data_IF_090361449215
#
_entry.id   IF_090361449215
#
_cell.length_a   1.000
_cell.length_b   1.000
_cell.length_c   1.000
_cell.angle_alpha   90.00
_cell.angle_beta   90.00
_cell.angle_gamma   90.00
#
_symmetry.space_group_name_H-M   'P 1'
#
loop_
_entity.id
_entity.type
_entity.pdbx_description
1 polymer ?
#
# COMPACT_ATOMS: atom_id res chain seq x y z
N UNK A 1 18.55 5.27 12.62
CA UNK A 1 19.83 4.21 12.84
C UNK A 1 19.92 3.38 14.09
N UNK A 2 19.53 4.34 14.79
CA UNK A 2 20.23 3.38 16.35
C UNK A 2 18.97 2.35 16.29
N UNK A 3 17.39 2.66 16.24
CA UNK A 3 16.47 2.30 16.41
C UNK A 3 16.66 0.13 15.50
N UNK A 4 17.31 0.23 14.43
CA UNK A 4 17.79 -0.88 14.01
C UNK A 4 18.70 -1.81 14.38
N UNK A 5 19.21 -1.22 15.54
CA UNK A 5 19.99 -2.04 16.55
C UNK A 5 19.12 -3.12 17.27
N UNK A 6 17.33 -2.71 17.17
CA UNK A 6 16.63 -3.68 18.20
C UNK A 6 15.66 -4.30 17.44
N UNK A 7 15.64 -4.49 16.24
CA UNK A 7 15.01 -5.07 14.88
C UNK A 7 15.59 -6.90 15.16
N UNK A 8 14.99 -7.71 15.64
CA UNK A 8 15.20 -8.98 15.27
C UNK A 8 14.38 -9.70 14.46
N UNK A 9 14.77 -10.57 13.42
CA UNK A 9 14.05 -11.29 12.51
C UNK A 9 14.13 -12.60 12.84
N UNK A 10 12.75 -13.23 12.71
CA UNK A 10 12.05 -14.51 12.82
C UNK A 10 11.88 -15.25 11.77
N UNK A 11 11.76 -16.55 11.28
CA UNK A 11 10.99 -17.01 10.11
C UNK A 11 9.81 -17.40 10.57
N UNK A 12 8.96 -17.47 9.68
CA UNK A 12 7.72 -18.14 9.61
C UNK A 12 7.26 -19.59 10.13
N UNK A 13 6.51 -19.83 11.23
CA UNK A 13 6.25 -21.40 11.80
C UNK A 13 6.72 -21.29 12.85
N UNK A 14 7.71 -20.14 13.10
CA UNK A 14 8.88 -20.48 14.66
C UNK A 14 8.28 -19.88 15.30
N UNK A 15 7.86 -20.70 16.34
CA UNK A 15 6.87 -19.76 17.60
C UNK A 15 8.41 -19.67 18.83
N UNK A 16 8.18 -18.24 19.25
CA UNK A 16 9.38 -17.68 19.85
C UNK A 16 8.69 -17.22 21.08
N UNK A 17 9.10 -17.66 22.28
CA UNK A 17 9.04 -17.04 23.64
C UNK A 17 9.91 -15.99 23.82
N UNK A 18 8.81 -14.75 24.58
CA UNK A 18 9.56 -13.71 25.14
C UNK A 18 10.03 -13.84 26.48
N UNK A 19 9.18 -14.17 27.46
CA UNK A 19 9.69 -14.08 28.83
C UNK A 19 8.95 -15.65 30.23
N UNK A 20 8.28 -16.67 29.07
CA UNK A 20 7.72 -17.50 29.59
C UNK A 20 5.84 -17.20 29.60
N UNK A 21 5.66 -15.93 29.88
CA UNK A 21 4.42 -15.41 29.70
C UNK A 21 3.61 -15.67 28.36
N UNK A 22 4.29 -14.69 27.69
CA UNK A 22 3.95 -14.46 25.98
C UNK A 22 4.90 -14.79 25.37
N UNK A 23 4.19 -15.75 24.22
CA UNK A 23 4.92 -16.17 22.88
C UNK A 23 4.49 -15.76 21.97
N UNK A 24 4.92 -15.89 20.57
CA UNK A 24 4.58 -15.58 19.27
C UNK A 24 4.48 -16.41 18.17
N UNK A 25 4.29 -16.25 17.17
CA UNK A 25 4.67 -16.93 16.06
C UNK A 25 4.05 -15.82 14.36
N UNK A 26 5.07 -15.69 14.05
CA UNK A 26 4.95 -15.13 12.20
C UNK A 26 4.22 -16.25 10.98
N UNK A 27 2.73 -15.98 11.00
CA UNK A 27 2.50 -16.86 9.96
C UNK A 27 2.29 -16.21 8.27
N UNK A 28 2.39 -16.67 7.10
CA UNK A 28 2.60 -15.73 5.93
C UNK A 28 1.10 -14.73 5.51
N UNK A 29 1.13 -13.19 5.36
CA UNK A 29 -0.08 -13.19 5.20
C UNK A 29 -0.49 -13.15 3.95
N UNK A 30 0.45 -13.50 2.71
CA UNK A 30 0.69 -13.47 1.37
C UNK A 30 0.08 -11.60 0.76
N UNK A 31 0.61 -10.67 1.57
CA UNK A 31 0.14 -9.74 1.21
C UNK A 31 1.10 -8.71 0.45
N UNK A 32 1.83 -8.63 1.15
CA UNK A 32 3.58 -8.07 0.55
C UNK A 32 4.63 -8.87 0.93
N UNK A 33 5.68 -8.94 0.42
CA UNK A 33 6.76 -9.47 0.87
C UNK A 33 7.35 -9.41 2.68
N UNK A 34 7.20 -10.18 3.19
CA UNK A 34 7.46 -10.68 4.31
C UNK A 34 6.04 -9.87 5.73
N UNK A 35 5.11 -9.57 4.77
CA UNK A 35 3.56 -9.78 5.21
C UNK A 35 3.14 -10.34 6.79
N UNK A 36 3.14 -10.56 7.49
CA UNK A 36 2.66 -11.96 8.60
C UNK A 36 1.47 -11.61 8.97
N UNK A 37 0.51 -12.83 9.38
CA UNK A 37 -0.17 -13.16 10.38
C UNK A 37 0.18 -13.04 11.50
N UNK A 38 -0.11 -12.67 12.95
CA UNK A 38 0.62 -12.66 13.92
C UNK A 38 -0.67 -13.98 14.79
N UNK A 39 0.38 -14.52 15.54
CA UNK A 39 -0.17 -15.68 16.56
C UNK A 39 0.68 -15.34 17.46
N UNK A 40 -0.50 -14.88 18.92
CA UNK A 40 0.13 -14.80 20.19
C UNK A 40 -0.73 -15.54 20.90
N UNK A 41 0.58 -16.09 22.05
CA UNK A 41 -0.01 -16.93 22.85
C UNK A 41 0.28 -16.23 24.08
N UNK A 42 -0.53 -15.21 25.39
CA UNK A 42 -0.50 -14.61 26.95
C UNK A 42 -0.88 -15.78 27.53
N UNK A 43 0.18 -16.38 28.42
CA UNK A 43 -0.75 -16.89 30.05
C UNK A 43 -0.46 -16.52 31.36
N UNK A 44 -2.00 -16.32 32.05
CA UNK A 44 -1.62 -15.56 33.33
C UNK A 44 -2.58 -16.56 34.08
N UNK A 45 -1.93 -16.93 35.42
CA UNK A 45 -2.97 -17.94 36.17
C UNK A 45 -2.95 -18.97 35.68
N UNK A 46 -1.65 -19.49 35.24
CA UNK A 46 -1.74 -21.05 34.49
C UNK A 46 -2.96 -21.28 33.15
N UNK A 47 -3.75 -20.02 33.25
CA UNK A 47 -4.36 -20.09 31.45
C UNK A 47 -3.88 -19.32 30.69
N UNK A 48 -3.93 -20.09 29.00
CA UNK A 48 -3.08 -19.28 28.05
C UNK A 48 -4.42 -18.93 26.92
N UNK A 49 -4.16 -17.93 26.57
CA UNK A 49 -5.49 -17.40 25.74
C UNK A 49 -4.76 -17.13 24.13
N UNK A 50 -5.18 -17.49 23.38
CA UNK A 50 -4.39 -17.02 22.07
C UNK A 50 -5.66 -15.91 21.13
N UNK A 51 -4.92 -14.84 20.93
CA UNK A 51 -4.78 -13.85 19.78
C UNK A 51 -4.21 -13.88 19.16
N UNK A 52 -5.08 -13.55 17.83
CA UNK A 52 -4.66 -14.27 16.05
C UNK A 52 -4.63 -12.35 15.82
N UNK A 53 -4.12 -11.69 15.15
CA UNK A 53 -3.85 -10.22 14.18
C UNK A 53 -3.67 -11.00 12.94
N UNK A 54 -4.40 -10.38 12.15
CA UNK A 54 -4.56 -10.74 10.41
C UNK A 54 -3.23 -10.29 10.12
N UNK A 55 -3.16 -8.64 10.42
CA UNK A 55 -2.33 -7.99 9.58
C UNK A 55 -3.43 -8.24 8.38
N UNK A 56 -2.59 -7.11 7.15
CA UNK A 56 -3.09 -7.08 5.55
C UNK A 56 -3.53 -8.61 5.16
N UNK A 57 -4.53 -9.16 4.86
CA UNK A 57 -4.26 -10.55 3.66
C UNK A 57 -4.19 -10.33 2.57
N UNK A 58 -3.71 -11.38 2.06
CA UNK A 58 -3.09 -11.08 0.56
C UNK A 58 -4.48 -11.62 -0.29
N UNK A 59 -4.74 -10.79 -1.36
CA UNK A 59 -5.73 -11.77 -2.30
C UNK A 59 -4.66 -12.89 -2.83
N UNK A 60 -5.43 -14.51 -2.84
CA UNK A 60 -4.64 -15.43 -3.58
C UNK A 60 -4.62 -15.16 -5.02
N UNK A 61 -3.74 -16.38 -5.44
CA UNK A 61 -3.33 -16.16 -7.14
C UNK A 61 -2.90 -15.38 -7.45
N UNK A 62 -2.20 -13.94 -6.14
CA UNK A 62 -1.34 -12.77 -6.67
C UNK A 62 -0.41 -13.57 -7.21
N UNK A 63 0.85 -12.94 -8.54
CA UNK A 63 2.15 -13.09 -8.64
C UNK A 63 3.06 -13.16 -7.75
N UNK A 64 3.99 -13.49 -7.92
CA UNK A 64 5.90 -13.99 -6.96
C UNK A 64 4.81 -14.22 -5.39
N UNK A 65 3.99 -13.91 -4.47
CA UNK A 65 4.56 -14.70 -3.52
C UNK A 65 2.84 -15.63 -3.20
N UNK A 66 2.81 -16.48 -2.15
CA UNK A 66 1.86 -17.48 -1.88
C UNK A 66 0.74 -16.62 -1.37
N UNK A 67 -0.25 -17.68 -1.37
CA UNK A 67 -1.89 -17.33 -0.83
C UNK A 67 -1.72 -17.35 0.71
N UNK A 68 -2.60 -16.58 1.78
CA UNK A 68 -1.95 -16.52 3.24
C UNK A 68 -2.28 -17.58 3.65
N UNK A 69 -1.58 -18.07 5.18
CA UNK A 69 -1.73 -18.80 5.49
C UNK A 69 -3.10 -18.52 6.64
N UNK A 70 -3.87 -20.33 6.64
CA UNK A 70 -5.34 -20.30 7.22
C UNK A 70 -4.35 -20.32 8.91
N UNK A 71 -5.60 -20.03 9.36
CA UNK A 71 -5.74 -20.03 10.97
C UNK A 71 -6.78 -21.05 11.47
N UNK A 72 -6.56 -22.08 12.20
CA UNK A 72 -7.72 -23.11 12.63
C UNK A 72 -8.41 -22.74 13.67
N UNK A 73 -7.23 -22.07 14.78
CA UNK A 73 -7.89 -21.21 15.72
C UNK A 73 -7.69 -19.72 16.41
N UNK A 74 -8.17 -19.09 17.11
CA UNK A 74 -8.14 -18.08 18.15
C UNK A 74 -9.50 -17.99 19.18
N UNK A 75 -9.18 -17.53 20.45
CA UNK A 75 -9.72 -17.28 21.37
C UNK A 75 -10.35 -15.80 20.94
N UNK A 76 -9.40 -14.94 20.30
CA UNK A 76 -9.31 -13.62 19.83
C UNK A 76 -9.20 -12.94 18.58
N UNK A 77 -9.80 -12.71 17.62
CA UNK A 77 -9.27 -12.83 16.36
C UNK A 77 -9.26 -10.70 16.07
N UNK A 78 -8.15 -10.24 15.84
CA UNK A 78 -8.04 -8.97 15.13
C UNK A 78 -7.79 -9.05 13.83
N UNK A 79 -9.18 -8.54 12.62
CA UNK A 79 -9.27 -8.82 11.53
C UNK A 79 -9.25 -7.54 10.69
N UNK A 80 -8.59 -7.24 9.33
CA UNK A 80 -8.56 -6.25 8.35
C UNK A 80 -9.78 -6.19 7.87
N UNK A 81 -10.51 -5.40 7.42
CA UNK A 81 -12.19 -4.77 6.69
C UNK A 81 -12.04 -4.24 5.30
N UNK A 82 -10.14 -3.93 4.67
CA UNK A 82 -10.22 -3.05 3.95
C UNK A 82 -11.14 -3.08 2.35
N UNK A 83 -11.60 -4.61 2.41
CA UNK A 83 -12.73 -4.77 1.50
C UNK A 83 -13.42 -5.65 1.54
N UNK A 84 -14.41 -5.00 3.22
CA UNK A 84 -15.29 -5.80 3.44
C UNK A 84 -16.87 -5.67 3.23
N UNK A 85 -16.28 -4.94 2.34
CA UNK A 85 -17.99 -4.84 1.30
C UNK A 85 -18.57 -5.49 0.05
N UNK A 86 -17.38 -5.49 -0.56
CA UNK A 86 -17.21 -6.23 -2.14
C UNK A 86 -16.03 -7.25 -2.35
N UNK A 87 -16.73 -7.88 -3.63
CA UNK A 87 -15.66 -8.73 -4.43
C UNK A 87 -14.77 -8.19 -5.68
N UNK A 88 -13.21 -8.12 -5.48
CA UNK A 88 -12.64 -7.50 -7.11
C UNK A 88 -13.04 -8.29 -7.96
N UNK A 89 -12.45 -8.00 -8.97
CA UNK A 89 -12.49 -8.43 -10.59
C UNK A 89 -11.54 -9.08 -10.46
N UNK A 90 -11.99 -10.56 -11.14
CA UNK A 90 -9.78 -11.34 -11.00
C UNK A 90 -8.47 -10.81 -11.63
N UNK A 91 -7.49 -10.65 -11.13
CA UNK A 91 -6.22 -10.95 -11.57
C UNK A 91 -6.20 -10.40 -13.04
N UNK A 92 -6.35 -11.42 -13.56
CA UNK A 92 -6.39 -11.72 -15.09
C UNK A 92 -7.32 -10.49 -16.15
N UNK A 93 -8.19 -10.13 -15.84
CA UNK A 93 -9.24 -9.32 -16.41
C UNK A 93 -8.71 -8.06 -16.39
N UNK A 94 -8.22 -7.83 -14.90
CA UNK A 94 -7.74 -6.29 -14.43
C UNK A 94 -6.26 -6.08 -15.26
N UNK A 95 -5.58 -7.12 -15.74
CA UNK A 95 -4.22 -7.41 -16.36
C UNK A 95 -4.42 -7.21 -17.92
N UNK A 96 -5.40 -8.14 -18.60
CA UNK A 96 -6.10 -7.51 -19.99
C UNK A 96 -6.13 -6.18 -19.96
N UNK A 97 -7.52 -5.80 -19.20
CA UNK A 97 -7.97 -4.21 -19.65
C UNK A 97 -6.53 -3.37 -19.30
N UNK A 98 -5.48 -3.89 -18.28
CA UNK A 98 -4.37 -2.56 -17.97
C UNK A 98 -3.93 -2.42 -19.88
N UNK A 99 -3.89 -3.91 -20.41
CA UNK A 99 -2.55 -3.95 -21.69
C UNK A 99 -3.87 -3.23 -22.55
N UNK A 100 -4.86 -3.39 -22.56
CA UNK A 100 -6.33 -2.53 -23.34
C UNK A 100 -5.74 -1.13 -23.26
N UNK A 101 -6.12 -0.53 -22.09
CA UNK A 101 -5.36 0.36 -21.88
C UNK A 101 -4.26 1.32 -22.49
N UNK A 102 -3.17 0.76 -22.17
CA UNK A 102 -2.09 1.06 -22.91
C UNK A 102 -1.86 0.76 -24.61
N UNK A 103 -2.49 -0.02 -25.14
CA UNK A 103 -2.82 -0.60 -26.40
C UNK A 103 -3.95 1.07 -27.01
N UNK A 104 -4.59 1.43 -26.56
CA UNK A 104 -5.07 2.33 -27.04
C UNK A 104 -5.17 3.66 -26.55
N UNK A 105 -4.20 3.86 -25.33
CA UNK A 105 -3.88 5.08 -25.00
C UNK A 105 -2.24 5.26 -26.22
N UNK A 106 -1.83 4.68 -26.15
CA UNK A 106 -0.61 4.72 -27.03
C UNK A 106 -0.78 4.86 -28.56
N UNK A 107 -1.92 4.18 -29.39
CA UNK A 107 -2.15 4.19 -30.63
C UNK A 107 -3.04 5.75 -30.88
N UNK A 108 -3.51 6.69 -29.71
CA UNK A 108 -3.56 7.82 -30.30
C UNK A 108 -2.58 8.86 -29.76
N UNK A 109 -0.88 8.28 -29.88
CA UNK A 109 -0.29 8.99 -28.93
C UNK A 109 0.32 9.54 -27.71
N UNK A 110 -0.53 8.83 -26.67
CA UNK A 110 -0.54 9.29 -25.33
C UNK A 110 0.54 8.72 -24.99
N UNK A 111 0.70 9.02 -23.22
CA UNK A 111 1.25 7.88 -22.47
C UNK A 111 0.24 7.66 -21.17
N UNK A 112 0.64 6.43 -20.55
CA UNK A 112 0.21 5.67 -19.34
C UNK A 112 0.45 6.21 -17.99
N UNK A 113 -0.20 6.68 -17.02
CA UNK A 113 0.40 7.05 -15.86
C UNK A 113 -0.27 6.33 -14.90
N UNK A 114 0.60 5.40 -14.11
CA UNK A 114 0.28 4.07 -12.57
C UNK A 114 0.83 4.76 -11.81
N UNK A 115 -0.08 5.59 -10.68
CA UNK A 115 0.18 5.81 -9.72
C UNK A 115 0.18 4.02 -8.70
N UNK A 116 1.57 3.83 -8.38
CA UNK A 116 1.85 2.59 -7.76
C UNK A 116 2.47 2.53 -6.40
N UNK A 117 2.14 1.75 -5.24
CA UNK A 117 2.91 1.59 -4.17
C UNK A 117 4.20 1.04 -4.39
N UNK A 118 5.28 1.70 -4.03
CA UNK A 118 6.99 0.98 -4.04
C UNK A 118 7.36 -0.24 -3.70
N UNK A 119 6.34 -1.13 -3.10
CA UNK A 119 6.22 -2.26 -2.36
C UNK A 119 5.39 -3.54 -2.58
N UNK A 120 5.51 -4.61 -3.09
CA UNK A 120 4.35 -5.14 -3.49
C UNK A 120 3.50 -4.92 -5.19
N UNK A 121 2.77 -3.87 -4.86
CA UNK A 121 2.06 -3.43 -5.86
C UNK A 121 2.98 -2.94 -7.31
N UNK A 122 3.79 -2.40 -7.25
CA UNK A 122 5.01 -2.16 -8.56
C UNK A 122 5.53 -3.19 -8.76
N UNK A 123 5.78 -4.20 -7.80
CA UNK A 123 6.40 -5.54 -8.44
C UNK A 123 5.45 -6.57 -8.86
N UNK A 124 4.33 -6.62 -9.34
CA UNK A 124 2.92 -7.66 -9.56
C UNK A 124 2.74 -6.74 -10.88
N UNK A 125 2.63 -5.58 -10.68
CA UNK A 125 2.43 -4.89 -12.47
C UNK A 125 3.58 -5.49 -13.49
N UNK A 126 4.97 -5.30 -12.78
CA UNK A 126 5.89 -5.48 -13.83
C UNK A 126 5.76 -7.07 -14.01
N UNK A 127 5.70 -8.00 -13.14
CA UNK A 127 5.41 -9.12 -13.57
C UNK A 127 3.88 -9.69 -14.91
N UNK A 128 2.96 -8.92 -14.18
CA UNK A 128 2.17 -9.13 -15.64
C UNK A 128 2.46 -8.48 -16.64
N UNK A 129 3.39 -7.21 -16.47
CA UNK A 129 3.97 -6.83 -18.14
C UNK A 129 4.99 -8.00 -18.76
N UNK A 130 5.74 -8.77 -17.63
CA UNK A 130 6.72 -9.30 -18.25
C UNK A 130 5.77 -10.65 -19.16
N UNK A 131 5.20 -11.35 -18.16
CA UNK A 131 4.09 -12.14 -18.94
C UNK A 131 3.30 -11.82 -19.92
N UNK A 132 2.95 -10.81 -20.28
CA UNK A 132 2.39 -10.36 -21.56
C UNK A 132 3.83 -9.68 -22.49
N UNK A 133 5.03 -9.39 -21.98
CA UNK A 133 5.91 -9.42 -23.48
C UNK A 133 6.54 -9.81 -23.26
N UNK A 134 7.13 -11.19 -22.82
CA UNK A 134 7.93 -11.95 -23.22
C UNK A 134 7.48 -13.70 -23.47
N UNK A 135 6.03 -13.54 -23.03
CA UNK A 135 5.31 -14.73 -23.12
C UNK A 135 4.16 -14.72 -24.31
N UNK A 136 3.98 -13.72 -24.91
CA UNK A 136 2.58 -13.64 -25.95
C UNK A 136 3.50 -12.91 -27.50
N UNK A 137 2.78 -13.48 -28.48
CA UNK A 137 3.52 -12.68 -29.75
C UNK A 137 2.84 -11.10 -29.64
N UNK A 138 3.66 -10.44 -29.39
CA UNK A 138 3.87 -8.71 -29.00
C UNK A 138 4.22 -7.89 -30.83
N UNK A 139 3.94 -7.47 -30.79
CA UNK A 139 4.43 -6.70 -32.45
C UNK A 139 5.11 -5.89 -31.99
N UNK A 140 6.43 -5.48 -32.98
CA UNK A 140 7.37 -4.66 -32.46
C UNK A 140 6.58 -3.43 -32.28
N UNK A 141 6.04 -2.45 -32.68
CA UNK A 141 5.58 -1.10 -32.56
C UNK A 141 4.90 -0.86 -31.45
N UNK A 142 4.32 -2.15 -29.97
CA UNK A 142 3.45 -2.52 -29.32
C UNK A 142 4.62 -3.16 -28.32
N UNK A 143 5.74 -2.64 -28.44
CA UNK A 143 7.16 -3.08 -27.30
C UNK A 143 6.97 -1.48 -26.53
N UNK A 144 6.04 -1.35 -26.32
CA UNK A 144 6.08 0.05 -25.41
C UNK A 144 6.77 0.31 -24.01
N UNK A 145 8.20 1.33 -24.19
CA UNK A 145 8.62 1.79 -23.24
C UNK A 145 8.28 1.78 -22.08
N UNK A 146 8.13 0.97 -20.93
CA UNK A 146 7.80 0.93 -19.18
C UNK A 146 8.92 1.55 -18.66
N UNK A 147 8.60 2.55 -17.83
CA UNK A 147 9.27 3.48 -16.44
C UNK A 147 8.97 3.07 -15.79
N UNK A 148 9.93 2.41 -14.36
CA UNK A 148 9.72 2.40 -13.23
C UNK A 148 10.26 3.96 -12.84
N UNK A 149 9.90 4.76 -12.31
CA UNK A 149 10.06 6.01 -11.57
C UNK A 149 9.97 6.27 -10.44
N UNK A 150 10.28 5.46 -9.19
CA UNK A 150 10.62 5.52 -8.10
C UNK A 150 11.98 4.95 -7.63
N UNK A 151 12.99 5.49 -6.84
CA UNK A 151 13.91 5.10 -6.49
C UNK A 151 13.55 4.06 -5.26
N UNK A 152 12.49 4.24 -4.16
CA UNK A 152 11.97 3.06 -3.16
C UNK A 152 11.55 1.83 -4.09
N UNK A 153 11.11 2.01 -5.37
CA UNK A 153 10.26 0.98 -6.09
C UNK A 153 11.55 0.18 -6.43
N UNK A 154 12.33 0.81 -7.24
CA UNK A 154 13.83 0.38 -7.84
C UNK A 154 14.28 -0.87 -6.28
N UNK A 155 14.85 -0.24 -5.34
CA UNK A 155 15.54 -0.55 -4.08
C UNK A 155 14.44 -1.73 -3.71
N UNK A 156 13.15 -1.68 -3.51
CA UNK A 156 12.42 -2.79 -3.18
C UNK A 156 12.55 -4.11 -3.97
N UNK A 157 12.77 -3.61 -5.40
CA UNK A 157 12.77 -4.64 -6.37
C UNK A 157 14.42 -5.69 -6.22
N UNK A 158 14.64 -4.35 -5.76
CA UNK A 158 16.14 -5.45 -5.45
C UNK A 158 16.24 -6.12 -4.14
N UNK A 159 15.24 -5.25 -3.30
CA UNK A 159 15.24 -6.35 -2.32
C UNK A 159 14.23 -7.64 -2.58
N UNK A 160 13.12 -8.08 -3.05
CA UNK A 160 12.57 -8.86 -4.17
C UNK A 160 13.41 -9.74 -4.30
N UNK A 161 14.25 -9.44 -5.40
CA UNK A 161 15.58 -10.39 -5.94
C UNK A 161 16.18 -11.05 -5.52
N UNK A 162 16.53 -10.37 -4.31
CA UNK A 162 17.68 -10.91 -2.95
C UNK A 162 16.84 -12.10 -2.09
N UNK A 163 15.32 -11.90 -2.29
CA UNK A 163 14.49 -12.53 -1.03
C UNK A 163 13.75 -13.76 -1.99
N UNK A 164 14.33 -13.92 -3.35
CA UNK A 164 13.44 -15.20 -4.01
C UNK A 164 13.52 -16.61 -3.52
N UNK A 165 14.14 -16.70 -2.26
CA UNK A 165 13.71 -17.99 -1.45
C UNK A 165 12.06 -18.24 -0.66
N UNK A 166 11.60 -17.37 -0.87
CA UNK A 166 9.83 -16.94 -0.18
C UNK A 166 9.41 -16.48 -1.01
N UNK A 167 9.68 -16.76 -2.34
CA UNK A 167 8.85 -16.51 -3.35
C UNK A 167 7.74 -17.84 -3.79
N UNK A 168 6.30 -17.79 -4.26
CA UNK A 168 5.71 -19.05 -4.80
C UNK A 168 6.31 -19.83 -5.53
N UNK A 169 5.69 -21.42 -5.86
CA UNK A 169 6.77 -22.30 -6.18
C UNK A 169 6.59 -22.15 -7.93
N UNK A 170 5.23 -21.02 -8.37
CA UNK A 170 5.51 -21.25 -9.69
C UNK A 170 6.55 -19.80 -10.42
N UNK A 171 7.01 -18.89 -9.55
CA UNK A 171 7.76 -17.66 -9.52
C UNK A 171 9.39 -18.64 -9.41
N UNK A 172 9.73 -19.20 -8.18
CA UNK A 172 10.59 -19.46 -8.04
C UNK A 172 11.17 -20.68 -9.80
N UNK A 173 10.26 -21.33 -10.27
CA UNK A 173 10.66 -22.29 -11.14
C UNK A 173 10.99 -21.44 -12.20
N UNK A 174 10.37 -20.08 -12.86
CA UNK A 174 10.88 -19.37 -14.04
C UNK A 174 12.10 -18.67 -13.56
N UNK A 175 12.76 -18.53 -12.09
CA UNK A 175 13.93 -18.14 -11.80
C UNK A 175 14.83 -19.21 -11.92
N UNK A 176 14.59 -20.45 -11.82
CA UNK A 176 15.25 -21.62 -12.17
C UNK A 176 15.47 -22.39 -13.42
N UNK A 177 15.16 -21.53 -14.17
CA UNK A 177 14.91 -21.91 -15.85
C UNK A 177 16.09 -20.94 -16.22
N UNK A 178 16.30 -19.72 -15.56
CA UNK A 178 16.96 -18.72 -16.16
C UNK A 178 16.28 -16.86 -16.53
N UNK A 179 14.90 -17.34 -16.39
CA UNK A 179 13.86 -16.27 -16.52
C UNK A 179 14.13 -15.38 -15.21
N UNK A 180 13.42 -13.60 -15.84
CA UNK A 180 13.92 -13.21 -14.56
C UNK A 180 12.53 -12.36 -14.81
N UNK A 181 11.25 -12.57 -13.75
CA UNK A 181 10.50 -11.78 -13.58
C UNK A 181 9.89 -10.46 -13.42
N UNK A 182 11.26 -9.72 -13.34
CA UNK A 182 11.53 -8.20 -12.96
C UNK A 182 12.33 -7.81 -14.04
N UNK A 183 12.35 -8.25 -14.91
CA UNK A 183 12.86 -7.65 -16.57
C UNK A 183 12.87 -8.32 -17.41
N UNK A 184 12.36 -7.15 -18.43
CA UNK A 184 11.56 -7.37 -20.26
C UNK A 184 12.67 -6.39 -20.62
N UNK A 185 12.54 -6.97 -22.60
CA UNK A 185 13.02 -5.60 -23.33
C UNK A 185 13.21 -4.09 -23.02
N UNK A 186 12.01 -4.12 -23.00
CA UNK A 186 11.24 -3.01 -22.80
C UNK A 186 10.97 -2.09 -21.26
N UNK A 187 11.57 -2.47 -20.36
CA UNK A 187 11.58 -2.15 -18.90
C UNK A 187 12.63 -1.47 -18.99
N UNK A 188 12.30 -0.20 -17.63
CA UNK A 188 13.80 0.57 -17.52
C UNK A 188 13.65 1.50 -16.00
N UNK A 189 14.61 1.06 -15.32
CA UNK A 189 14.17 1.45 -13.88
C UNK A 189 14.82 2.83 -13.90
N UNK A 190 13.98 3.80 -13.43
CA UNK A 190 15.05 4.94 -13.39
C UNK A 190 15.61 5.43 -11.96
N UNK A 191 16.30 5.73 -11.90
CA UNK A 191 17.51 6.08 -10.39
C UNK A 191 17.54 7.38 -10.05
N UNK A 192 18.11 8.12 -11.41
CA UNK A 192 18.26 9.37 -11.37
C UNK A 192 16.90 10.83 -11.00
N UNK A 193 17.13 11.90 -10.58
CA UNK A 193 16.02 13.30 -10.35
C UNK A 193 16.03 13.72 -12.03
N UNK A 194 17.22 13.60 -12.92
CA UNK A 194 17.51 13.84 -14.16
C UNK A 194 16.71 13.67 -14.96
N UNK A 195 16.95 12.10 -14.95
CA UNK A 195 16.25 11.01 -15.79
C UNK A 195 14.90 11.21 -15.57
N UNK A 196 14.19 11.23 -14.39
CA UNK A 196 12.60 11.76 -14.17
C UNK A 196 12.10 12.96 -14.76
N UNK A 197 13.28 13.71 -14.97
CA UNK A 197 12.52 15.71 -15.33
C UNK A 197 12.75 14.90 -16.96
N UNK A 198 13.47 14.49 -17.46
CA UNK A 198 13.56 14.11 -18.93
C UNK A 198 12.09 13.34 -19.42
N UNK A 199 12.01 12.36 -18.54
CA UNK A 199 10.80 11.80 -18.81
C UNK A 199 9.50 12.35 -19.06
N UNK A 200 9.97 13.63 -18.73
CA UNK A 200 8.44 14.50 -18.20
C UNK A 200 8.36 15.81 -19.51
N UNK A 201 9.58 15.24 -20.16
CA UNK A 201 9.49 16.06 -21.34
C UNK A 201 9.98 15.33 -22.53
N UNK A 202 9.70 13.95 -22.69
CA UNK A 202 9.27 13.38 -23.80
C UNK A 202 8.31 12.73 -24.39
N UNK A 203 8.08 13.44 -25.53
CA UNK A 203 7.01 13.54 -26.68
C UNK A 203 6.94 12.26 -27.17
N UNK A 204 7.58 11.12 -26.84
CA UNK A 204 6.79 9.72 -27.46
C UNK A 204 5.82 8.82 -26.29
N UNK A 205 5.10 8.12 -26.57
CA UNK A 205 4.29 6.78 -26.01
C UNK A 205 5.31 6.20 -25.02
N UNK A 206 4.61 6.34 -23.67
CA UNK A 206 5.36 5.30 -22.60
C UNK A 206 4.28 5.04 -21.73
N UNK A 207 4.88 4.12 -20.68
CA UNK A 207 4.18 3.63 -19.72
C UNK A 207 4.75 4.23 -18.25
N UNK A 208 4.29 5.16 -17.55
CA UNK A 208 4.91 5.62 -16.62
C UNK A 208 4.66 4.52 -15.03
N UNK A 209 5.49 3.95 -14.26
CA UNK A 209 4.81 3.39 -13.22
C UNK A 209 5.81 4.21 -11.79
N UNK A 210 5.25 5.24 -10.87
CA UNK A 210 5.47 5.58 -9.81
C UNK A 210 4.86 5.99 -8.70
N UNK A 211 5.64 6.36 -7.26
CA UNK A 211 5.10 6.14 -6.39
C UNK A 211 4.84 7.72 -5.79
N UNK A 212 3.74 8.08 -4.95
CA UNK A 212 3.21 7.37 -4.13
C UNK A 212 1.74 6.32 -5.15
N UNK A 213 1.34 5.00 -4.48
CA UNK A 213 0.08 5.04 -4.95
C UNK A 213 -1.02 5.27 -4.64
N UNK A 214 -0.95 6.24 -3.79
CA UNK A 214 -2.24 7.22 -3.71
C UNK A 214 -2.39 8.73 -4.41
N UNK A 215 -1.17 8.64 -5.04
CA UNK A 215 -0.89 9.91 -5.71
C UNK A 215 -0.73 11.17 -4.81
N UNK A 216 -0.28 10.63 -3.24
CA UNK A 216 -0.16 12.25 -2.25
C UNK A 216 1.40 12.73 -2.18
N UNK A 217 2.13 11.37 -2.62
CA UNK A 217 3.71 12.37 -2.58
C UNK A 217 4.28 11.49 -3.58
N UNK A 218 5.30 12.01 -4.23
CA UNK A 218 6.65 11.47 -4.82
C UNK A 218 6.79 12.05 -5.75
N UNK A 219 7.17 11.30 -7.14
CA UNK A 219 7.50 11.33 -8.27
C UNK A 219 6.17 11.67 -9.35
N UNK A 220 5.24 10.69 -9.05
CA UNK A 220 3.83 10.81 -9.34
C UNK A 220 3.57 11.74 -9.39
N UNK A 221 3.44 13.19 -8.53
CA UNK A 221 2.68 14.46 -8.21
C UNK A 221 3.39 15.18 -9.62
N UNK A 222 5.00 14.90 -9.88
CA UNK A 222 5.32 15.90 -10.51
C UNK A 222 4.67 15.20 -12.01
N UNK A 223 4.70 13.54 -12.61
CA UNK A 223 4.51 13.16 -13.78
C UNK A 223 3.07 13.67 -14.11
N UNK A 224 1.98 13.50 -13.24
CA UNK A 224 0.62 14.03 -13.17
C UNK A 224 0.34 15.23 -13.38
N UNK A 225 1.73 16.36 -12.57
CA UNK A 225 1.38 18.00 -13.07
C UNK A 225 1.64 18.37 -15.02
N UNK A 226 2.61 17.15 -14.98
CA UNK A 226 3.09 17.30 -16.84
C UNK A 226 2.05 16.77 -17.54
N UNK A 227 0.53 15.86 -17.02
CA UNK A 227 0.64 14.90 -17.84
C UNK A 227 -1.26 14.83 -17.98
N UNK A 228 -2.06 15.68 -16.69
CA UNK A 228 -3.37 15.33 -16.80
C UNK A 228 -3.72 16.41 -17.66
N UNK A 229 -3.58 17.68 -18.30
CA UNK A 229 -4.39 18.52 -19.09
C UNK A 229 -4.17 18.07 -20.66
N UNK A 230 -3.36 16.53 -20.82
CA UNK A 230 -3.55 16.16 -22.29
C UNK A 230 -4.35 15.29 -22.64
N UNK A 231 -5.66 15.24 -22.82
CA UNK A 231 -6.81 14.09 -23.72
C UNK A 231 -6.03 13.21 -24.31
N UNK A 232 -4.91 12.95 -24.86
CA UNK A 232 -4.16 11.73 -25.37
C UNK A 232 -3.89 11.02 -24.10
N UNK A 233 -3.71 11.07 -23.02
CA UNK A 233 -3.26 10.70 -22.18
C UNK A 233 -4.07 9.67 -21.04
N UNK A 234 -3.63 8.61 -20.47
CA UNK A 234 -4.61 8.04 -19.51
C UNK A 234 -3.51 7.83 -18.22
N UNK A 235 -4.51 7.78 -17.33
CA UNK A 235 -4.09 7.68 -15.28
C UNK A 235 -5.30 6.16 -15.38
N UNK A 236 -4.02 5.57 -14.66
CA UNK A 236 -5.00 4.28 -14.25
C UNK A 236 -4.55 3.98 -12.57
N UNK A 237 -5.56 4.07 -12.58
CA UNK A 237 -5.34 3.31 -10.58
C UNK A 237 -5.56 1.81 -10.51
N UNK A 238 -4.77 0.98 -9.90
CA UNK A 238 -4.53 -0.56 -9.52
C UNK A 238 -4.56 -0.56 -8.21
N UNK A 239 -5.29 -0.19 -7.28
CA UNK A 239 -5.25 -0.08 -5.82
C UNK A 239 -6.40 0.77 -5.17
N UNK A 240 -6.36 0.55 -3.96
CA UNK A 240 -7.54 1.42 -3.06
C UNK A 240 -7.16 3.16 -2.37
N UNK A 241 -7.70 3.71 -3.12
CA UNK A 241 -7.78 5.05 -3.02
C UNK A 241 -8.60 5.60 -1.68
N UNK A 242 -8.03 5.79 -1.05
CA UNK A 242 -8.17 6.44 0.64
C UNK A 242 -8.70 7.66 0.82
N UNK A 243 -9.82 8.06 1.41
CA UNK A 243 -10.88 9.44 1.27
C UNK A 243 -9.34 10.64 1.49
N UNK A 244 -9.95 11.47 0.90
CA UNK A 244 -9.00 12.66 1.29
C UNK A 244 -7.52 12.58 0.00
N UNK A 245 -7.24 11.50 -0.42
CA UNK A 245 -6.12 11.56 -1.25
C UNK A 245 -5.98 11.88 -2.60
N UNK A 246 -5.43 12.17 -3.28
CA UNK A 246 -5.53 13.02 -4.50
C UNK A 246 -6.00 11.90 -5.33
N UNK A 247 -5.69 10.80 -5.05
CA UNK A 247 -5.93 10.02 -5.94
C UNK A 247 -7.45 9.35 -6.17
N UNK A 248 -8.14 10.00 -5.15
CA UNK A 248 -9.62 9.94 -4.97
C UNK A 248 -10.53 10.85 -5.17
N UNK A 249 -9.72 12.08 -5.03
CA UNK A 249 -10.13 13.58 -5.23
C UNK A 249 -10.31 13.01 -6.95
N UNK A 250 -9.50 12.58 -8.06
CA UNK A 250 -9.62 12.28 -9.34
C UNK A 250 -10.21 10.94 -9.87
N UNK A 251 -10.21 9.83 -9.15
CA UNK A 251 -11.39 8.87 -9.56
C UNK A 251 -12.94 9.41 -9.00
N UNK A 252 -13.36 10.60 -7.93
CA UNK A 252 -14.28 11.18 -8.17
C UNK A 252 -14.54 12.12 -8.96
N UNK A 253 -13.83 12.65 -10.12
CA UNK A 253 -14.20 13.01 -11.19
C UNK A 253 -13.83 14.70 -11.57
N UNK A 254 -13.47 15.33 -10.65
CA UNK A 254 -12.98 16.69 -10.51
C UNK A 254 -12.28 17.23 -11.96
N UNK A 255 -13.04 18.52 -12.51
CA UNK A 255 -12.20 18.82 -13.53
C UNK A 255 -11.14 19.92 -13.49
N UNK A 256 -10.79 20.12 -12.19
CA UNK A 256 -9.57 21.24 -11.86
C UNK A 256 -9.37 20.64 -10.49
N UNK A 257 -7.40 20.79 -10.25
CA UNK A 257 -7.03 20.01 -9.29
C UNK A 257 -5.64 20.80 -8.74
N UNK A 258 -5.57 21.04 -7.71
CA UNK A 258 -4.30 22.06 -7.55
C UNK A 258 -3.24 20.85 -6.77
N UNK A 259 -2.09 20.99 -7.82
CA UNK A 259 -1.31 20.15 -7.61
C UNK A 259 0.40 21.12 -7.78
N UNK A 260 1.28 20.90 -6.81
CA UNK A 260 2.15 21.84 -6.19
C UNK A 260 2.09 23.00 -7.13
N UNK A 261 1.62 24.00 -5.93
CA UNK A 261 1.18 25.42 -6.16
C UNK A 261 0.41 25.27 -7.19
N UNK A 262 0.14 24.82 -8.49
CA UNK A 262 -0.67 25.21 -9.46
C UNK A 262 -1.69 24.76 -10.17
N UNK A 263 -2.82 25.42 -10.00
CA UNK A 263 -4.32 24.58 -10.68
C UNK A 263 -4.17 23.95 -12.19
N UNK A 264 -4.15 22.40 -12.34
CA UNK A 264 -4.27 22.04 -13.49
C UNK A 264 -5.81 21.56 -13.93
N UNK A 265 -5.80 21.40 -15.31
CA UNK A 265 -7.50 21.01 -15.92
C UNK A 265 -7.22 19.58 -15.72
N UNK A 266 -8.08 18.78 -15.44
CA UNK A 266 -8.06 17.00 -15.75
C UNK A 266 -8.80 16.74 -16.64
N UNK A 267 -8.22 16.28 -18.01
CA UNK A 267 -8.45 16.12 -19.24
C UNK A 267 -8.04 14.70 -19.67
N UNK A 268 -7.11 14.02 -18.91
CA UNK A 268 -7.05 12.50 -19.30
C UNK A 268 -7.81 11.86 -19.27
N UNK A 269 -8.00 10.57 -19.84
CA UNK A 269 -8.69 9.48 -19.23
C UNK A 269 -8.53 8.49 -18.09
N UNK A 270 -8.90 8.55 -17.31
CA UNK A 270 -8.80 7.74 -15.71
C UNK A 270 -9.54 6.48 -15.68
N UNK A 271 -8.87 5.87 -15.36
CA UNK A 271 -9.42 4.07 -15.00
C UNK A 271 -8.96 3.78 -13.53
N UNK A 272 -9.71 2.87 -13.05
CA UNK A 272 -9.42 2.09 -11.97
C UNK A 272 -9.47 0.39 -12.67
N UNK A 273 -8.72 0.04 -11.99
CA UNK A 273 -8.53 -1.62 -11.57
C UNK A 273 -8.51 -2.47 -10.54
N UNK A 274 -9.60 -2.25 -9.79
CA UNK A 274 -9.44 -2.96 -8.48
C UNK A 274 -8.73 -4.28 -8.51
N UNK A 275 -9.33 -5.20 -9.60
CA UNK A 275 -8.43 -6.59 -9.61
C UNK A 275 -6.89 -6.93 -9.26
N UNK A 276 -6.24 -5.30 -9.29
CA UNK A 276 -5.09 -5.19 -8.86
C UNK A 276 -4.69 -5.43 -7.54
N UNK A 277 -5.39 -5.05 -6.55
CA UNK A 277 -5.66 -4.55 -5.16
C UNK A 277 -4.55 -5.78 -3.91
N UNK A 278 -3.98 -5.76 -3.68
CA UNK A 278 -3.19 -6.22 -2.35
C UNK A 278 -3.85 -7.01 -1.58
N UNK A 279 -5.13 -6.28 -1.11
CA UNK A 279 -5.90 -6.99 0.10
C UNK A 279 -6.57 -8.33 -0.21
N UNK A 280 -7.28 -8.89 0.21
CA UNK A 280 -8.15 -9.78 0.43
C UNK A 280 -9.74 -9.03 0.12
N UNK A 281 -10.50 -9.69 -0.80
CA UNK A 281 -11.63 -9.25 -0.94
C UNK A 281 -12.42 -10.24 0.18
N UNK A 282 -14.20 -9.29 0.37
CA UNK A 282 -14.74 -10.00 1.16
C UNK A 282 -15.01 -11.54 1.27
N UNK A 283 -15.56 -11.91 -0.39
CA UNK A 283 -15.71 -13.78 -0.40
C UNK A 283 -14.08 -14.57 0.18
N UNK A 284 -12.83 -14.01 -0.45
CA UNK A 284 -11.45 -14.38 0.52
C UNK A 284 -11.79 -14.14 1.74
N UNK A 285 -12.15 -13.17 2.70
CA UNK A 285 -11.71 -13.05 3.54
C UNK A 285 -12.94 -13.84 4.72
N UNK A 286 -13.81 -13.98 4.01
CA UNK A 286 -15.27 -15.38 4.13
C UNK A 286 -14.37 -16.93 4.42
N UNK A 287 -14.03 -16.92 3.31
CA UNK A 287 -12.93 -18.15 3.11
C UNK A 287 -12.29 -18.27 4.22
N UNK A 288 -11.05 -17.46 4.64
CA UNK A 288 -10.44 -17.65 5.64
C UNK A 288 -11.22 -17.68 6.83
N UNK A 289 -12.30 -16.79 7.25
CA UNK A 289 -12.90 -17.03 8.27
C UNK A 289 -13.45 -18.80 8.30
N UNK A 290 -13.90 -19.03 7.76
CA UNK A 290 -14.56 -20.61 7.17
C UNK A 290 -13.11 -21.66 7.88
N UNK A 291 -11.86 -21.15 7.59
CA UNK A 291 -11.41 -22.48 8.76
C UNK A 291 -10.98 -22.63 9.61
N UNK A 292 -11.33 -21.46 10.60
CA UNK A 292 -11.72 -21.60 12.29
C UNK A 292 -12.35 -22.87 13.07
N UNK A 293 -11.96 -23.65 13.75
CA UNK A 293 -12.94 -25.10 13.89
C UNK A 293 -13.32 -24.66 15.43
N UNK A 294 -13.18 -23.91 15.78
CA UNK A 294 -13.77 -23.21 16.75
C UNK A 294 -14.27 -21.96 16.89
N UNK A 295 -15.45 -21.11 17.21
CA UNK A 295 -15.74 -19.94 17.24
C UNK A 295 -15.07 -19.20 18.06
N UNK A 296 -14.51 -18.22 17.55
CA UNK A 296 -13.69 -17.31 18.27
C UNK A 296 -14.67 -16.01 19.51
N UNK A 297 -13.75 -16.36 20.47
CA UNK A 297 -15.16 -15.08 21.44
C UNK A 297 -15.68 -14.01 20.85
N UNK A 298 -14.81 -13.34 20.67
CA UNK A 298 -14.76 -12.04 19.92
C UNK A 298 -13.87 -11.75 18.80
N UNK A 299 -14.56 -11.36 17.62
CA UNK A 299 -13.57 -10.96 16.29
C UNK A 299 -13.92 -9.38 16.24
N UNK A 300 -12.79 -8.34 16.49
CA UNK A 300 -12.08 -7.45 16.07
C UNK A 300 -11.96 -6.87 14.35
N UNK A 301 -13.01 -5.99 14.57
CA UNK A 301 -13.00 -5.43 12.66
C UNK A 301 -12.06 -4.30 12.55
N UNK A 302 -11.23 -4.34 12.27
CA UNK A 302 -10.27 -3.30 12.01
C UNK A 302 -9.69 -2.77 10.55
N UNK A 303 -8.69 -1.62 10.48
CA UNK A 303 -8.09 -1.59 9.16
C UNK A 303 -9.01 -1.65 8.17
N UNK A 304 -10.54 -0.56 7.98
CA UNK A 304 -11.11 -0.27 6.94
C UNK A 304 -12.29 1.11 7.01
N UNK A 305 -12.98 1.36 6.11
CA UNK A 305 -13.26 2.53 6.65
C UNK A 305 -15.06 2.00 7.25
N UNK A 306 -15.29 3.17 8.02
CA UNK A 306 -16.57 2.78 9.20
C UNK A 306 -17.65 1.87 8.18
N UNK A 307 -18.21 2.59 7.08
CA UNK A 307 -18.89 1.79 6.59
C UNK A 307 -19.18 0.04 6.04
N UNK A 308 -17.62 0.20 5.26
CA UNK A 308 -17.39 -1.25 5.00
C UNK A 308 -17.22 -2.12 6.01
N UNK A 309 -16.46 -1.54 7.44
CA UNK A 309 -16.52 -2.30 8.46
C UNK A 309 -18.05 -2.94 9.37
N UNK A 310 -18.91 -2.17 9.13
CA UNK A 310 -20.09 -2.29 9.72
C UNK A 310 -21.05 -3.01 8.36
N UNK A 311 -20.88 -3.40 7.05
CA UNK A 311 -20.98 -4.26 6.23
C UNK A 311 -20.39 -5.75 7.06
N UNK A 312 -19.16 -6.10 7.05
CA UNK A 312 -18.63 -6.99 7.00
C UNK A 312 -18.67 -7.88 8.73
N UNK A 313 -18.81 -6.89 9.32
CA UNK A 313 -19.05 -7.29 10.94
C UNK A 313 -20.36 -7.92 10.86
N UNK A 314 -22.06 -7.52 9.96
CA UNK A 314 -23.29 -8.70 9.89
C UNK A 314 -22.58 -9.32 9.39
N UNK A 315 -22.12 -9.44 7.64
CA UNK A 315 -21.25 -10.59 7.50
C UNK A 315 -20.72 -11.58 8.35
N UNK A 316 -20.24 -11.30 9.16
CA UNK A 316 -19.39 -12.14 10.00
C UNK A 316 -20.41 -13.09 11.13
N UNK A 317 -21.65 -12.06 11.74
CA UNK A 317 -22.36 -12.58 12.37
C UNK A 317 -23.46 -13.36 11.54
N UNK A 318 -23.35 -12.95 10.94
CA UNK A 318 -24.59 -13.30 10.10
C UNK A 318 -24.08 -15.15 9.19
N UNK A 319 -22.84 -15.32 9.15
CA UNK A 319 -22.18 -16.36 8.07
C UNK A 319 -22.23 -17.52 9.59
N UNK A 320 -21.40 -17.00 10.33
CA UNK A 320 -20.50 -17.20 11.71
C UNK A 320 -21.33 -17.68 12.30
N UNK A 321 -22.26 -16.57 13.13
CA UNK A 321 -22.31 -16.49 14.66
C UNK A 321 -21.50 -15.80 15.17
N UNK A 322 -20.17 -15.36 14.90
CA UNK A 322 -19.41 -15.08 15.38
C UNK A 322 -19.76 -13.39 15.86
N UNK A 323 -19.12 -13.00 16.97
CA UNK A 323 -19.82 -11.50 17.73
C UNK A 323 -18.76 -10.86 17.80
N UNK A 324 -19.01 -9.67 17.09
CA UNK A 324 -17.89 -8.33 15.88
C UNK A 324 -18.06 -7.12 17.23
N UNK A 325 -16.99 -6.61 17.20
CA UNK A 325 -16.26 -5.33 17.84
C UNK A 325 -15.83 -4.65 17.01
N UNK A 326 -16.30 -3.28 16.82
CA UNK A 326 -15.78 -2.63 15.12
C UNK A 326 -14.86 -1.23 17.01
N UNK A 327 -13.79 -1.33 17.32
CA UNK A 327 -13.03 -0.64 17.82
C UNK A 327 -12.90 0.66 17.23
N UNK A 328 -13.04 1.65 18.02
CA UNK A 328 -12.44 2.89 17.39
C UNK A 328 -11.08 3.16 17.95
N UNK A 329 -10.48 3.99 17.28
CA UNK A 329 -9.29 4.83 17.74
C UNK A 329 -9.16 5.44 19.38
N UNK A 330 -7.78 4.72 20.39
CA UNK A 330 -7.88 5.29 21.58
C UNK A 330 -9.51 4.25 22.35
N UNK A 331 -10.17 3.00 21.92
CA UNK A 331 -10.59 2.07 22.60
C UNK A 331 -9.45 0.96 23.64
N UNK A 332 -9.80 0.85 24.95
CA UNK A 332 -9.05 -0.37 25.74
C UNK A 332 -10.30 -0.97 25.79
N UNK A 333 -9.70 -2.23 25.93
CA UNK A 333 -10.36 -3.59 25.89
C UNK A 333 -9.89 -4.47 27.08
N UNK A 334 -10.30 -5.01 28.15
CA UNK A 334 -9.54 -5.86 29.03
C UNK A 334 -10.02 -7.22 28.28
N UNK A 335 -9.38 -8.25 28.33
CA UNK A 335 -9.33 -9.49 27.87
C UNK A 335 -9.33 -10.68 29.23
N UNK A 336 -10.24 -11.46 29.35
CA UNK A 336 -10.12 -12.19 30.24
C UNK A 336 -10.46 -13.56 29.40
N UNK A 337 -10.10 -14.47 29.84
CA UNK A 337 -10.50 -16.22 29.44
C UNK A 337 -11.40 -16.42 29.23
N UNK A 338 -13.05 -15.77 29.55
CA UNK A 338 -14.14 -16.54 29.43
C UNK A 338 -15.11 -14.53 29.19
N UNK A 339 -14.28 -13.56 29.09
CA UNK A 339 -14.70 -12.51 28.87
C UNK A 339 -14.04 -11.03 28.46
N UNK A 340 -14.54 -10.02 27.69
CA UNK A 340 -14.31 -9.11 27.46
C UNK A 340 -15.33 -8.02 28.19
N UNK A 341 -13.85 -6.80 28.64
CA UNK A 341 -14.63 -5.75 29.46
C UNK A 341 -14.13 -4.31 28.89
N UNK A 342 -14.80 -3.43 28.69
CA UNK A 342 -14.66 -2.41 27.71
C UNK A 342 -13.95 -1.60 29.03
N UNK A 343 -12.58 -1.08 29.11
CA UNK A 343 -12.19 -0.07 30.17
C UNK A 343 -11.94 1.40 29.68
N UNK A 344 -12.04 1.38 28.79
CA UNK A 344 -12.30 2.99 28.07
C UNK A 344 -13.05 3.33 26.82
N UNK A 345 -14.44 3.07 26.88
CA UNK A 345 -14.94 4.03 25.25
C UNK A 345 -14.88 4.98 25.18
N UNK A 346 -14.13 5.83 24.85
CA UNK A 346 -13.96 6.84 23.97
C UNK A 346 -15.02 7.16 23.13
N UNK A 347 -15.93 7.82 23.73
CA UNK A 347 -17.02 8.60 22.50
C UNK A 347 -15.69 9.77 22.20
N UNK A 348 -15.48 9.99 20.77
CA UNK A 348 -14.69 10.72 20.06
C UNK A 348 -15.59 12.26 20.42
N UNK A 349 -15.45 12.89 21.82
CA UNK A 349 -15.66 14.13 22.31
C UNK A 349 -14.63 15.35 21.18
N UNK A 350 -14.93 16.21 20.48
CA UNK A 350 -13.91 17.30 19.33
C UNK A 350 -12.77 17.42 20.25
N UNK A 351 -12.22 17.14 21.68
CA UNK A 351 -11.81 17.16 22.46
C UNK A 351 -10.81 16.47 22.19
N UNK A 352 -10.86 15.07 21.91
CA UNK A 352 -10.03 14.09 22.21
C UNK A 352 -9.19 14.35 20.45
N UNK A 353 -10.08 13.88 19.31
CA UNK A 353 -9.92 14.39 18.35
C UNK A 353 -8.98 15.56 18.28
N UNK A 354 -8.98 16.61 18.83
CA UNK A 354 -8.27 17.85 18.85
C UNK A 354 -7.01 17.65 19.66
N UNK A 355 -6.51 17.02 20.59
CA UNK A 355 -5.58 16.42 21.33
C UNK A 355 -4.76 15.65 20.60
N UNK A 356 -5.08 14.53 19.40
CA UNK A 356 -4.89 13.55 18.86
C UNK A 356 -4.19 14.45 17.74
N UNK A 357 -4.73 15.30 17.21
CA UNK A 357 -4.39 16.52 15.74
C UNK A 357 -3.07 17.57 16.65
N UNK A 358 -3.15 17.52 18.16
CA UNK A 358 -2.47 18.41 18.63
C UNK A 358 -1.25 17.52 19.12
N UNK A 359 -1.27 16.42 19.16
CA UNK A 359 -0.05 15.31 19.52
C UNK A 359 1.19 15.08 18.10
N UNK A 360 0.05 15.23 17.11
CA UNK A 360 0.77 14.78 15.50
C UNK A 360 1.17 16.45 15.48
N UNK A 361 0.49 17.21 15.61
CA UNK A 361 1.21 18.57 15.11
C UNK A 361 2.58 18.92 16.41
N UNK A 362 2.49 18.97 17.34
CA UNK A 362 3.82 18.55 18.34
C UNK A 362 5.14 17.68 18.02
N UNK A 363 4.61 16.78 17.19
CA UNK A 363 5.73 15.69 16.75
C UNK A 363 6.17 16.17 15.31
N UNK A 364 5.42 16.78 14.68
CA UNK A 364 5.89 17.37 13.38
C UNK A 364 6.53 18.56 13.34
N UNK A 365 6.43 19.21 14.81
CA UNK A 365 7.18 20.61 15.13
C UNK A 365 8.29 20.22 15.47
N UNK A 366 8.46 18.67 17.15
CA UNK A 366 9.57 18.38 16.74
C UNK A 366 10.34 17.95 16.05
N UNK A 367 9.80 16.97 14.87
CA UNK A 367 11.00 16.73 13.92
C UNK A 367 11.44 18.02 13.32
N UNK A 368 10.54 18.83 12.81
CA UNK A 368 11.21 20.01 12.15
C UNK A 368 12.36 21.33 12.94
N UNK A 369 11.89 20.91 14.42
CA UNK A 369 12.86 22.19 15.22
C UNK A 369 14.15 21.27 14.94
N UNK A 370 14.51 19.66 14.94
CA UNK A 370 15.67 18.64 15.24
C UNK A 370 16.30 18.97 13.31
N UNK A 371 15.37 19.56 12.76
CA UNK A 371 15.14 19.65 11.32
C UNK A 371 16.47 21.04 10.61
N UNK A 372 15.61 21.58 11.64
CA UNK A 372 16.19 23.23 11.97
C UNK A 372 17.55 23.27 12.92
N UNK A 373 17.74 22.61 13.68
CA UNK A 373 19.21 22.32 14.69
C UNK A 373 20.29 21.65 13.64
N UNK A 374 19.41 20.68 13.25
CA UNK A 374 20.99 20.29 12.19
C UNK A 374 20.99 21.20 10.86
N UNK A 375 20.44 22.39 10.67
CA UNK A 375 20.65 22.91 9.26
C UNK A 375 21.79 24.20 9.13
N UNK A 376 22.71 23.84 10.06
CA UNK A 376 24.14 23.88 9.93
C UNK A 376 24.47 22.58 8.79
N UNK A 377 24.22 22.04 8.79
CA UNK A 377 24.93 20.88 7.89
C UNK A 377 24.12 20.62 6.96
N UNK A 378 23.03 21.56 6.71
CA UNK A 378 22.11 21.61 5.30
C UNK A 378 23.18 23.13 5.05
N UNK A 379 23.47 24.07 5.38
CA UNK A 379 24.02 25.13 4.58
C UNK A 379 25.79 24.78 4.18
N UNK A 380 26.00 23.62 4.43
CA UNK A 380 27.66 22.85 3.96
C UNK A 380 27.52 23.53 2.47
N UNK A 381 28.86 23.92 2.13
CA UNK A 381 28.71 24.67 0.78
C UNK A 381 28.75 23.74 -0.60
N UNK A 382 29.49 22.02 -0.37
CA UNK A 382 29.54 21.12 -1.04
C UNK A 382 27.99 20.29 -0.71
N UNK A 383 27.43 20.17 -0.29
CA UNK A 383 25.87 19.63 -0.40
C UNK A 383 25.05 21.12 -1.00
N UNK A 384 25.12 21.93 -0.64
CA UNK A 384 24.44 23.26 -1.56
C UNK A 384 24.54 23.24 -3.27
N UNK A 385 26.03 23.12 -3.51
CA UNK A 385 26.28 23.07 -4.62
C UNK A 385 26.01 21.71 -5.86
N UNK A 386 25.22 20.72 -5.14
CA UNK A 386 25.17 19.61 -5.54
C UNK A 386 23.47 19.40 -5.23
N UNK A 387 23.04 19.81 -4.20
CA UNK A 387 21.24 19.31 -4.31
C UNK A 387 20.40 20.62 -3.64
N UNK A 388 20.74 21.93 -3.91
CA UNK A 388 20.55 22.92 -3.83
C UNK A 388 18.96 22.90 -4.11
N UNK A 389 18.82 22.90 -5.46
CA UNK A 389 17.49 22.67 -6.63
C UNK A 389 16.10 21.71 -5.56
N UNK A 390 17.10 20.41 -5.16
CA UNK A 390 16.08 19.48 -4.24
C UNK A 390 15.97 19.84 -3.23
N UNK A 391 16.79 20.19 -2.10
CA UNK A 391 16.22 20.83 -1.09
C UNK A 391 15.45 22.29 -1.31
N UNK A 392 15.57 23.19 -2.14
CA UNK A 392 14.20 23.82 -2.46
C UNK A 392 13.29 23.55 -3.02
N UNK A 393 13.34 22.70 -3.92
CA UNK A 393 11.80 21.97 -4.04
C UNK A 393 10.97 21.22 -2.93
N UNK A 394 11.87 20.24 -2.01
CA UNK A 394 11.16 19.92 -1.04
C UNK A 394 10.54 21.32 -0.12
N UNK A 395 11.93 21.92 -0.02
CA UNK A 395 10.94 23.23 1.24
C UNK A 395 9.61 23.85 0.76
N UNK A 396 9.44 23.58 -0.91
CA UNK A 396 8.43 24.55 -1.64
C UNK A 396 7.11 23.36 -1.46
N UNK A 397 7.52 21.87 -1.71
CA UNK A 397 6.59 21.33 -1.47
C UNK A 397 5.68 21.30 0.05
N UNK A 398 6.47 21.04 0.77
CA UNK A 398 6.30 21.29 2.51
C UNK A 398 5.56 22.86 2.79
N UNK A 399 5.88 23.65 2.62
CA UNK A 399 4.68 24.89 2.07
C UNK A 399 3.74 25.16 1.57
N UNK A 400 3.44 24.34 0.37
CA UNK A 400 2.40 23.82 -0.41
C UNK A 400 1.62 23.37 0.69
N UNK A 401 2.05 22.08 1.03
CA UNK A 401 1.17 21.09 2.64
C UNK A 401 0.76 21.95 3.18
N UNK A 402 1.79 22.56 4.05
CA UNK A 402 1.48 23.31 5.20
C UNK A 402 0.07 24.65 4.37
N UNK A 403 0.58 24.92 3.45
CA UNK A 403 -0.57 26.13 2.78
C UNK A 403 -2.13 25.27 2.91
N UNK A 404 -2.05 24.03 2.38
CA UNK A 404 -3.23 23.16 2.18
C UNK A 404 -3.90 22.98 3.43
N UNK A 405 -3.29 22.94 4.79
CA UNK A 405 -3.45 22.50 5.80
C UNK A 405 -4.57 23.91 6.03
N UNK A 406 -3.34 25.23 5.83
CA UNK A 406 -3.91 26.32 6.81
C UNK A 406 -5.44 26.77 6.03
N UNK A 407 -5.39 26.14 4.47
CA UNK A 407 -6.85 25.98 3.92
C UNK A 407 -7.76 25.61 4.35
N UNK A 408 -7.45 24.21 4.74
CA UNK A 408 -8.17 22.99 5.30
C UNK A 408 -9.27 23.46 7.18
N UNK A 409 -7.93 24.28 7.54
CA UNK A 409 -8.35 25.09 9.10
C UNK A 409 -8.95 26.30 9.23
N UNK A 410 -9.04 27.13 7.61
CA UNK A 410 -9.11 28.84 7.81
C UNK A 410 -10.44 28.87 7.23
N UNK A 411 -11.83 28.75 7.89
CA UNK A 411 -12.80 29.04 7.49
C UNK A 411 -13.39 29.66 8.53
#
# INVERSE_FOLDING_TARGET
EQSFKYFETYLYGQKIDINGEISFKFRDAGHILGSSILEIWVTEDEKTIKLVFSGDLGMPGRPIIDEPEYIEYADYLIMESTYGDRDHPPLKESAGKLIEIIKKTVLRGGSVIIPSFAVGRTQGLIYELNDYYEYNEVEEYMKIPVYIDSPMAVAATEVFQKNSGVFNNKTQDLILKGDNPFRFENLKYIKSTEESIALNKADYPKVIISASGMATAGRIRHHLKHNLWNPKNSLVFVGYQAEGSLGRILLDGVKKVKLLGEEKDVALEIYDLEGFSAHADQGFMIKWLSQFKNKPQKVFVVHGEKEVAEIFSKVIEEKFGFETIIPKIGNSYRIDTDNIEVEVDVEFKPDVLREDITEELENIHAQFTSLMEKSDGFLDEELLKTNYDILKNRLLELESQLMDLNILVGK
#
